data_IF_456583862475
#
_entry.id   IF_456583862475
#
_cell.length_a   1.000
_cell.length_b   1.000
_cell.length_c   1.000
_cell.angle_alpha   90.00
_cell.angle_beta   90.00
_cell.angle_gamma   90.00
#
_symmetry.space_group_name_H-M   'P 1'
#
loop_
_entity.id
_entity.type
_entity.pdbx_description
1 polymer ?
#
# COMPACT_ATOMS: atom_id res chain seq x y z
N UNK A 1 -7.79 -21.40 -8.27
CA UNK A 1 -9.02 -21.60 -7.45
C UNK A 1 -8.26 -20.44 -6.70
N UNK A 2 -9.00 -19.39 -5.61
CA UNK A 2 -8.53 -19.22 -4.21
C UNK A 2 -8.57 -19.51 -3.29
N UNK A 3 -7.93 -19.78 -2.37
CA UNK A 3 -7.49 -20.80 -0.97
C UNK A 3 -8.74 -20.26 -0.39
N UNK A 4 -9.26 -20.33 0.47
CA UNK A 4 -10.49 -20.15 1.25
C UNK A 4 -9.61 -20.49 2.40
N UNK A 5 -9.99 -19.91 3.68
CA UNK A 5 -9.50 -20.16 4.99
C UNK A 5 -10.39 -21.30 6.14
N UNK A 6 -11.47 -22.03 5.15
CA UNK A 6 -12.67 -22.45 5.64
C UNK A 6 -12.44 -24.33 4.84
N UNK A 7 -12.50 -25.01 5.39
CA UNK A 7 -12.38 -26.58 4.35
C UNK A 7 -13.73 -26.78 4.38
N UNK A 8 -14.42 -25.90 3.43
CA UNK A 8 -15.84 -26.19 2.54
C UNK A 8 -15.85 -26.91 1.73
N UNK A 9 -16.77 -28.24 1.43
CA UNK A 9 -16.85 -28.90 -0.08
C UNK A 9 -17.17 -28.04 -1.06
N UNK A 10 -16.87 -28.16 -2.17
CA UNK A 10 -17.38 -27.27 -3.73
C UNK A 10 -18.49 -27.50 -3.78
N UNK A 11 -19.23 -28.23 -3.09
CA UNK A 11 -21.22 -27.96 -3.61
C UNK A 11 -21.37 -27.24 -2.31
N UNK A 12 -21.02 -27.25 -1.01
CA UNK A 12 -21.37 -25.53 -0.63
C UNK A 12 -20.90 -24.26 -0.59
N UNK A 13 -19.87 -24.47 -1.12
CA UNK A 13 -19.39 -23.37 -2.34
C UNK A 13 -20.26 -22.87 -3.30
N UNK A 14 -20.98 -23.67 -4.05
CA UNK A 14 -21.64 -23.57 -5.48
C UNK A 14 -22.86 -23.01 -4.98
N UNK A 15 -23.47 -23.12 -3.61
CA UNK A 15 -25.01 -23.25 -2.97
C UNK A 15 -24.79 -21.26 -3.17
N UNK A 16 -23.81 -20.81 -2.90
CA UNK A 16 -23.76 -18.79 -2.36
C UNK A 16 -23.55 -18.59 -4.10
N UNK A 17 -23.67 -19.39 -5.22
CA UNK A 17 -23.60 -18.57 -6.82
C UNK A 17 -24.62 -17.68 -7.28
N UNK A 18 -25.17 -16.52 -7.68
CA UNK A 18 -26.24 -16.15 -7.79
C UNK A 18 -26.16 -15.75 -9.30
N UNK A 19 -24.82 -16.14 -10.37
CA UNK A 19 -24.75 -16.30 -11.62
C UNK A 19 -25.54 -17.10 -12.72
N UNK A 20 -26.62 -18.00 -11.89
CA UNK A 20 -27.37 -19.03 -12.54
C UNK A 20 -26.59 -20.31 -12.80
N UNK A 21 -27.56 -21.27 -13.51
CA UNK A 21 -26.81 -22.96 -13.33
C UNK A 21 -25.70 -22.95 -14.14
N UNK A 22 -25.50 -22.50 -15.49
CA UNK A 22 -24.54 -22.77 -16.19
C UNK A 22 -22.80 -21.91 -15.24
N UNK A 23 -22.84 -20.81 -14.30
CA UNK A 23 -22.18 -20.38 -13.71
C UNK A 23 -21.54 -21.87 -12.55
N UNK A 24 -22.70 -21.91 -11.85
CA UNK A 24 -22.82 -23.18 -10.88
C UNK A 24 -22.09 -24.52 -11.35
N UNK A 25 -22.46 -25.10 -12.56
CA UNK A 25 -21.82 -26.13 -12.97
C UNK A 25 -20.65 -26.18 -13.73
N UNK A 26 -19.61 -24.71 -14.45
CA UNK A 26 -18.50 -24.32 -14.87
C UNK A 26 -17.91 -24.34 -13.60
N UNK A 27 -18.66 -23.88 -12.06
CA UNK A 27 -17.63 -23.40 -10.87
C UNK A 27 -17.16 -25.16 -10.36
N UNK A 28 -18.23 -25.85 -10.27
CA UNK A 28 -18.08 -27.24 -9.80
C UNK A 28 -17.00 -28.11 -10.50
N UNK A 29 -17.01 -27.98 -12.01
CA UNK A 29 -16.48 -29.04 -12.30
C UNK A 29 -14.82 -28.37 -12.11
N UNK A 30 -14.62 -26.55 -12.38
CA UNK A 30 -13.58 -26.26 -11.61
C UNK A 30 -12.71 -26.62 -10.53
N UNK A 31 -13.72 -26.34 -9.58
CA UNK A 31 -13.63 -26.65 -8.27
C UNK A 31 -12.89 -28.17 -7.55
N UNK A 32 -13.76 -29.17 -8.13
CA UNK A 32 -12.99 -30.90 -7.76
C UNK A 32 -12.38 -31.14 -8.68
N UNK A 33 -11.76 -30.69 -10.24
CA UNK A 33 -10.49 -30.95 -10.58
C UNK A 33 -9.53 -30.36 -9.71
N UNK A 34 -9.64 -29.09 -9.53
CA UNK A 34 -8.21 -28.47 -8.70
C UNK A 34 -8.20 -29.18 -7.53
N UNK A 35 -9.45 -29.67 -6.83
CA UNK A 35 -9.09 -30.51 -5.44
C UNK A 35 -8.14 -32.11 -5.60
N UNK A 36 -8.94 -32.65 -6.47
CA UNK A 36 -7.82 -33.84 -7.48
C UNK A 36 -6.80 -33.57 -7.49
N UNK A 37 -6.14 -32.32 -8.11
CA UNK A 37 -4.80 -32.18 -8.66
C UNK A 37 -4.13 -31.49 -7.21
N UNK A 38 -5.04 -31.24 -6.28
CA UNK A 38 -4.02 -30.12 -5.16
C UNK A 38 -3.57 -32.08 -4.28
N UNK A 39 -4.39 -32.88 -4.66
CA UNK A 39 -4.19 -33.99 -3.25
C UNK A 39 -3.19 -34.94 -4.07
N UNK A 40 -3.38 -34.58 -5.32
CA UNK A 40 -2.12 -35.96 -6.18
C UNK A 40 -0.56 -34.95 -5.78
N UNK A 41 -0.75 -33.58 -5.90
CA UNK A 41 0.52 -32.44 -5.60
C UNK A 41 1.03 -32.84 -4.58
N UNK A 42 0.01 -32.82 -3.22
CA UNK A 42 0.12 -33.10 -2.01
C UNK A 42 1.12 -34.22 -1.60
N UNK A 43 0.47 -35.46 -2.30
CA UNK A 43 1.31 -37.05 -2.64
C UNK A 43 2.49 -37.04 -2.72
N UNK A 44 2.70 -36.26 -3.64
CA UNK A 44 4.14 -35.78 -4.62
C UNK A 44 5.10 -34.94 -3.74
N UNK A 45 4.75 -33.32 -3.43
CA UNK A 45 5.12 -32.65 -2.84
C UNK A 45 5.63 -33.38 -0.85
N UNK A 46 4.99 -34.28 -0.39
CA UNK A 46 5.29 -34.95 0.80
C UNK A 46 6.64 -36.38 0.40
N UNK A 47 6.89 -36.65 -0.56
CA UNK A 47 7.89 -37.22 -0.87
C UNK A 47 9.47 -36.59 -1.49
N UNK A 48 9.16 -35.13 -1.12
CA UNK A 48 10.25 -34.01 -1.88
C UNK A 48 9.77 -32.77 -0.79
N UNK A 49 9.69 -32.98 0.67
CA UNK A 49 10.09 -32.14 1.33
C UNK A 49 11.65 -31.42 1.27
N UNK A 50 12.11 -31.48 0.49
CA UNK A 50 13.18 -30.39 0.62
C UNK A 50 13.47 -29.73 -0.48
N UNK A 51 12.56 -29.79 -1.45
CA UNK A 51 12.73 -28.67 -2.29
C UNK A 51 11.97 -27.70 -2.28
N UNK A 52 12.11 -26.33 -1.74
CA UNK A 52 11.53 -25.29 -2.34
C UNK A 52 10.85 -24.94 -3.72
N UNK A 53 10.12 -25.62 -4.48
CA UNK A 53 9.88 -25.22 -5.68
C UNK A 53 8.55 -24.55 -5.89
N UNK A 54 8.88 -22.98 -5.17
CA UNK A 54 7.89 -21.97 -5.64
C UNK A 54 7.82 -21.26 -6.46
N UNK A 55 7.54 -22.01 -7.24
CA UNK A 55 7.67 -21.94 -9.29
C UNK A 55 6.07 -21.44 -9.46
N UNK A 56 5.31 -20.47 -8.32
CA UNK A 56 4.44 -19.88 -8.23
C UNK A 56 4.02 -18.23 -9.23
N UNK A 57 4.43 -18.58 -10.10
CA UNK A 57 4.44 -17.10 -11.11
C UNK A 57 3.11 -16.26 -10.57
N UNK A 58 3.88 -15.32 -9.24
CA UNK A 58 2.75 -14.41 -8.54
C UNK A 58 1.92 -13.73 -9.54
N UNK A 59 0.38 -13.58 -9.33
CA UNK A 59 -0.33 -13.29 -10.58
C UNK A 59 -0.01 -11.55 -10.12
N UNK A 60 0.19 -11.31 -11.51
CA UNK A 60 0.04 -9.62 -11.62
C UNK A 60 -0.58 -8.42 -10.55
N UNK A 61 -2.17 -8.95 -10.02
CA UNK A 61 -3.00 -8.72 -9.83
C UNK A 61 -2.69 -8.70 -8.34
N UNK A 62 -1.62 -9.30 -7.48
CA UNK A 62 -1.66 -10.04 -6.15
C UNK A 62 -0.20 -9.14 -5.98
N UNK A 63 0.34 -7.74 -6.53
CA UNK A 63 1.09 -6.62 -6.64
C UNK A 63 0.77 -5.51 -5.72
N UNK A 64 0.07 -5.73 -4.18
CA UNK A 64 -0.05 -4.59 -3.59
C UNK A 64 0.87 -3.91 -3.04
N UNK A 65 0.97 -2.90 -3.37
CA UNK A 65 1.32 -1.35 -2.80
C UNK A 65 1.20 -1.19 -1.04
N UNK A 66 1.94 -0.40 -1.02
CA UNK A 66 1.59 -0.13 1.00
C UNK A 66 1.21 1.14 0.44
N UNK A 67 -0.52 1.17 1.45
CA UNK A 67 -1.05 2.26 1.49
C UNK A 67 -1.23 3.18 2.40
N UNK A 68 -0.51 2.42 3.71
CA UNK A 68 -0.17 3.15 5.01
C UNK A 68 0.53 4.20 5.32
N UNK A 69 1.02 5.51 4.92
CA UNK A 69 1.39 6.23 5.23
C UNK A 69 1.03 7.39 6.23
N UNK A 70 2.30 8.00 7.33
CA UNK A 70 1.65 8.85 8.54
C UNK A 70 1.49 10.08 7.73
N UNK A 71 0.43 10.61 8.52
CA UNK A 71 -0.17 11.86 7.70
C UNK A 71 0.71 12.94 7.96
N UNK A 72 0.26 13.95 6.95
CA UNK A 72 1.97 15.21 7.16
C UNK A 72 1.14 16.07 8.53
N UNK A 73 2.31 16.08 9.12
CA UNK A 73 1.82 16.75 10.83
C UNK A 73 2.78 18.37 10.42
N UNK A 74 3.29 18.96 9.95
CA UNK A 74 4.14 20.53 10.07
C UNK A 74 2.86 21.21 8.86
N UNK A 75 1.98 21.18 9.15
CA UNK A 75 1.13 22.22 8.17
C UNK A 75 0.98 23.72 9.06
N UNK A 76 1.53 24.66 9.08
CA UNK A 76 1.16 25.61 9.56
C UNK A 76 1.99 26.68 8.99
N UNK A 77 1.19 28.18 8.60
CA UNK A 77 1.76 29.01 8.42
C UNK A 77 3.08 30.19 9.45
N UNK A 78 3.78 30.04 8.61
CA UNK A 78 4.58 31.39 9.48
C UNK A 78 4.89 33.02 9.11
N UNK A 79 4.58 34.27 9.88
CA UNK A 79 4.83 35.61 8.91
C UNK A 79 6.14 35.46 9.49
N UNK A 80 6.61 36.15 8.64
CA UNK A 80 7.89 36.67 8.97
C UNK A 80 8.25 37.83 8.82
N UNK A 81 8.59 39.00 10.15
CA UNK A 81 8.67 40.00 10.39
C UNK A 81 9.44 41.01 9.24
N UNK A 82 8.47 42.00 8.96
CA UNK A 82 8.68 43.20 7.81
C UNK A 82 9.99 43.42 7.88
N UNK A 83 10.93 43.39 6.71
CA UNK A 83 12.38 44.16 6.85
C UNK A 83 12.28 45.82 6.95
N UNK A 84 12.27 46.78 7.79
CA UNK A 84 12.37 47.72 8.13
C UNK A 84 13.55 49.01 7.82
N UNK A 85 14.60 48.21 7.57
CA UNK A 85 15.39 48.96 7.23
C UNK A 85 15.84 48.81 5.46
N UNK A 86 16.22 49.31 5.03
CA UNK A 86 17.10 49.60 3.55
C UNK A 86 18.16 48.47 2.78
N UNK A 87 18.55 48.42 4.05
CA UNK A 87 19.89 47.10 4.13
C UNK A 87 19.60 46.01 5.07
N UNK A 88 18.22 45.15 4.86
CA UNK A 88 17.97 44.77 5.52
C UNK A 88 18.58 42.69 5.20
N UNK A 89 19.17 42.25 6.20
CA UNK A 89 19.92 41.01 6.11
C UNK A 89 18.41 39.92 6.46
N UNK A 90 18.48 38.24 5.43
CA UNK A 90 18.09 37.62 5.67
C UNK A 90 16.85 37.40 7.33
N UNK A 91 15.43 37.69 7.11
CA UNK A 91 14.59 37.37 8.02
C UNK A 91 14.94 36.29 8.50
N UNK A 92 15.05 35.84 10.20
CA UNK A 92 15.19 34.60 10.40
C UNK A 92 14.28 34.62 11.51
N UNK A 93 13.16 33.34 11.85
CA UNK A 93 12.34 32.85 12.67
C UNK A 93 12.76 31.55 12.80
N UNK A 94 12.96 30.87 14.30
CA UNK A 94 13.25 29.78 14.92
C UNK A 94 11.81 29.13 15.71
N UNK A 95 11.72 28.22 15.10
CA UNK A 95 10.13 27.52 15.60
C UNK A 95 10.62 25.84 15.99
N UNK A 96 10.54 25.78 16.91
CA UNK A 96 10.84 23.85 17.75
C UNK A 96 9.10 23.79 17.64
N UNK A 97 9.42 22.16 17.20
CA UNK A 97 8.18 21.20 16.72
C UNK A 97 8.60 19.74 17.69
N UNK A 98 7.60 19.48 18.16
CA UNK A 98 8.16 17.82 18.32
C UNK A 98 8.28 17.31 17.25
N UNK A 99 9.16 16.05 17.05
CA UNK A 99 9.19 15.06 16.21
C UNK A 99 7.52 14.15 16.14
N UNK A 100 7.06 13.34 15.04
CA UNK A 100 6.27 12.54 14.99
C UNK A 100 6.92 11.19 15.71
N UNK A 101 6.71 10.26 16.46
CA UNK A 101 7.07 8.88 16.21
C UNK A 101 6.50 8.05 15.24
N UNK A 102 7.88 8.39 14.39
CA UNK A 102 7.24 7.28 13.16
C UNK A 102 9.05 7.10 12.70
N UNK A 103 9.47 5.90 12.06
CA UNK A 103 10.58 5.39 11.64
C UNK A 103 10.34 5.56 10.29
N UNK A 104 10.49 7.11 9.77
CA UNK A 104 10.01 7.40 8.44
C UNK A 104 11.27 8.77 8.36
N UNK A 105 11.64 8.38 7.03
CA UNK A 105 12.36 9.92 6.83
C UNK A 105 11.50 10.96 6.23
N UNK A 106 11.20 12.39 7.00
CA UNK A 106 10.62 13.75 6.72
C UNK A 106 11.50 14.85 5.96
N UNK A 107 10.30 14.81 4.71
CA UNK A 107 10.79 16.08 3.49
C UNK A 107 10.24 17.35 4.13
N UNK A 108 10.71 18.22 4.59
CA UNK A 108 9.98 19.84 4.71
C UNK A 108 10.02 20.52 3.75
N UNK A 109 8.82 21.16 3.19
CA UNK A 109 8.77 21.74 2.23
C UNK A 109 8.15 23.88 2.59
N UNK A 110 8.73 24.38 2.08
CA UNK A 110 8.78 25.48 2.47
C UNK A 110 8.10 26.70 1.26
N UNK A 111 6.99 27.20 1.50
CA UNK A 111 6.18 28.18 0.27
C UNK A 111 6.46 29.63 0.98
N UNK A 112 6.67 30.79 0.32
CA UNK A 112 6.86 31.68 0.96
C UNK A 112 5.78 32.76 0.03
N UNK A 113 5.31 33.28 0.14
CA UNK A 113 4.76 34.52 -0.40
C UNK A 113 4.91 35.96 0.16
N UNK A 114 5.66 36.85 -0.50
CA UNK A 114 6.24 38.46 -0.49
C UNK A 114 5.47 39.25 -1.87
N UNK A 115 4.96 40.48 -1.22
CA UNK A 115 4.01 40.84 -1.74
C UNK A 115 4.89 41.87 -3.00
N UNK A 116 6.62 41.97 -2.84
CA UNK A 116 7.04 42.74 -3.92
C UNK A 116 7.91 41.56 -4.54
N UNK A 117 7.68 40.39 -4.24
CA UNK A 117 8.68 39.54 -5.19
C UNK A 117 7.93 38.09 -5.57
N UNK A 118 6.81 37.81 -5.15
CA UNK A 118 5.70 36.78 -5.53
C UNK A 118 6.39 35.56 -4.89
N UNK A 119 5.79 34.41 -5.73
CA UNK A 119 5.98 33.24 -5.04
C UNK A 119 7.56 32.84 -5.39
N UNK A 120 7.85 32.17 -4.12
CA UNK A 120 9.16 31.62 -3.35
C UNK A 120 9.22 30.45 -3.24
N UNK A 121 9.68 29.18 -3.45
CA UNK A 121 9.07 28.11 -2.58
C UNK A 121 10.74 27.21 -2.78
N UNK A 122 10.94 26.66 -1.49
CA UNK A 122 12.09 26.63 -0.41
C UNK A 122 11.97 24.72 -0.61
N UNK A 123 13.09 23.98 -1.05
CA UNK A 123 13.32 23.11 -0.73
C UNK A 123 14.34 22.68 0.42
N UNK A 124 14.15 21.94 1.52
CA UNK A 124 14.82 21.47 2.27
C UNK A 124 15.04 19.70 2.22
N UNK A 125 16.26 19.52 1.81
CA UNK A 125 16.74 18.11 1.60
C UNK A 125 16.58 17.22 3.02
#
# INVERSE_FOLDING_TARGET
MKEIPLSYTCERRAEYILDGQACVDAFLKCCNEMESQTDEMKEDHLKLARSEDDDSYMDSNEIVSRTNFPESWLWSDIILPACQQPNCESTTLMKAVPLPDSITTWQFTGISLSKTLGEQCATTV
#
